data_IF_030441209167
#
_entry.id   IF_030441209167
#
_cell.length_a   1.000
_cell.length_b   1.000
_cell.length_c   1.000
_cell.angle_alpha   90.00
_cell.angle_beta   90.00
_cell.angle_gamma   90.00
#
_symmetry.space_group_name_H-M   'P 1'
#
loop_
_entity.id
_entity.type
_entity.pdbx_description
1 polymer ?
#
# COMPACT_ATOMS: atom_id res chain seq x y z
N UNK A 1 -24.18 5.53 -24.46
CA UNK A 1 -23.36 6.56 -24.79
C UNK A 1 -21.45 6.46 -25.09
N UNK A 2 -20.90 7.62 -26.28
CA UNK A 2 -19.49 7.54 -26.83
C UNK A 2 -19.06 6.95 -25.61
N UNK A 3 -19.09 7.97 -24.16
CA UNK A 3 -17.36 7.38 -23.36
C UNK A 3 -17.91 6.11 -22.95
N UNK A 4 -18.99 5.52 -22.95
CA UNK A 4 -19.07 3.61 -22.30
C UNK A 4 -18.92 2.70 -23.49
N UNK A 5 -19.13 3.28 -24.51
CA UNK A 5 -18.74 3.03 -25.61
C UNK A 5 -17.15 2.92 -26.14
N UNK A 6 -16.42 3.63 -26.13
CA UNK A 6 -15.10 3.39 -25.80
C UNK A 6 -14.34 3.00 -24.58
N UNK A 7 -15.43 2.47 -23.59
CA UNK A 7 -14.64 1.63 -22.23
C UNK A 7 -14.68 0.63 -22.94
N UNK A 8 -15.91 -0.04 -23.53
CA UNK A 8 -16.29 -0.91 -23.90
C UNK A 8 -14.91 -1.81 -24.65
N UNK A 9 -14.92 -0.82 -25.51
CA UNK A 9 -13.87 -1.10 -26.58
C UNK A 9 -12.20 -1.51 -25.97
N UNK A 10 -12.16 -0.22 -25.10
CA UNK A 10 -10.56 -0.11 -24.16
C UNK A 10 -10.44 -1.76 -23.76
N UNK A 11 -11.81 -2.51 -23.08
CA UNK A 11 -11.64 -3.64 -22.13
C UNK A 11 -11.40 -4.60 -23.13
N UNK A 12 -12.16 -5.04 -24.16
CA UNK A 12 -11.87 -5.34 -25.29
C UNK A 12 -10.34 -5.61 -25.88
N UNK A 13 -9.96 -4.93 -26.22
CA UNK A 13 -8.69 -4.72 -26.62
C UNK A 13 -7.68 -5.18 -25.76
N UNK A 14 -7.99 -5.23 -24.34
CA UNK A 14 -7.11 -5.48 -23.53
C UNK A 14 -7.22 -6.90 -22.84
N UNK A 15 -8.29 -7.37 -22.93
CA UNK A 15 -8.60 -8.91 -22.59
C UNK A 15 -7.78 -9.78 -23.26
N UNK A 16 -7.17 -10.01 -24.46
CA UNK A 16 -5.94 -10.64 -24.95
C UNK A 16 -4.68 -10.71 -23.70
N UNK A 17 -4.32 -9.60 -23.04
CA UNK A 17 -3.53 -9.29 -21.71
C UNK A 17 -3.62 -10.03 -20.52
N UNK A 18 -5.11 -10.47 -20.74
CA UNK A 18 -5.19 -10.72 -18.87
C UNK A 18 -4.39 -12.15 -18.88
N UNK A 19 -3.68 -12.35 -17.49
CA UNK A 19 -3.24 -13.14 -16.83
C UNK A 19 -3.37 -13.68 -16.05
N UNK A 20 -3.04 -14.73 -15.67
CA UNK A 20 -3.73 -15.69 -14.80
C UNK A 20 -3.53 -15.16 -13.43
N UNK A 21 -3.97 -14.80 -12.02
CA UNK A 21 -3.90 -14.75 -10.86
C UNK A 21 -2.30 -14.36 -10.27
N UNK A 22 -1.41 -15.80 -10.41
CA UNK A 22 -0.17 -15.81 -10.37
C UNK A 22 0.97 -15.60 -10.96
N UNK A 23 0.43 -15.28 -12.26
CA UNK A 23 1.63 -14.57 -13.52
C UNK A 23 0.90 -13.00 -13.57
N UNK A 24 0.13 -12.23 -12.91
CA UNK A 24 -0.19 -10.83 -13.18
C UNK A 24 0.42 -10.22 -12.08
N UNK A 25 1.11 -9.19 -12.97
CA UNK A 25 2.38 -8.18 -12.48
C UNK A 25 2.16 -7.56 -11.01
N UNK A 26 0.47 -7.31 -10.72
CA UNK A 26 0.08 -6.44 -10.13
C UNK A 26 0.66 -6.84 -8.40
N UNK A 27 1.04 -5.95 -7.91
CA UNK A 27 1.76 -6.02 -6.43
C UNK A 27 3.34 -6.93 -6.38
N UNK A 28 3.34 -7.24 -7.57
CA UNK A 28 5.01 -8.06 -7.66
C UNK A 28 5.87 -7.13 -8.89
N UNK A 29 5.95 -5.42 -9.04
CA UNK A 29 7.13 -5.16 -9.93
C UNK A 29 7.51 -3.96 -9.10
N UNK A 30 8.22 -4.10 -8.55
CA UNK A 30 9.12 -2.93 -7.49
C UNK A 30 9.10 -1.54 -8.12
N UNK A 31 9.44 -1.97 -9.28
CA UNK A 31 9.63 -0.87 -10.07
C UNK A 31 8.75 -0.01 -10.45
N UNK A 32 7.26 -0.27 -10.48
CA UNK A 32 6.24 0.57 -11.51
C UNK A 32 5.18 1.27 -9.92
N UNK A 33 4.57 2.52 -9.72
CA UNK A 33 3.64 2.67 -9.04
C UNK A 33 3.26 1.92 -8.71
N UNK A 34 3.24 1.93 -7.30
CA UNK A 34 1.70 0.65 -6.76
C UNK A 34 2.25 -0.54 -6.73
N UNK A 35 3.29 -0.63 -7.20
CA UNK A 35 4.48 -2.24 -7.57
C UNK A 35 3.17 -2.80 -8.97
N UNK A 36 3.10 -2.14 -9.50
CA UNK A 36 1.95 -2.32 -10.96
C UNK A 36 0.62 -2.49 -10.63
N UNK A 37 0.33 -2.40 -9.57
CA UNK A 37 -1.39 -3.22 -8.83
C UNK A 37 -1.94 -1.38 -8.92
N UNK A 38 -3.31 -1.57 -9.64
CA UNK A 38 -4.13 -0.13 -10.28
C UNK A 38 -5.07 -0.26 -8.93
N UNK A 39 -5.12 -0.93 -7.81
CA UNK A 39 -5.83 -0.69 -6.46
C UNK A 39 -4.71 0.18 -5.34
N UNK A 40 -3.66 -0.34 -5.90
CA UNK A 40 -2.82 0.39 -4.70
C UNK A 40 -2.43 2.35 -4.65
N UNK A 41 -2.37 2.77 -3.91
CA UNK A 41 -1.90 4.19 -4.51
C UNK A 41 -0.59 4.34 -5.38
N UNK A 42 -0.02 5.12 -6.03
CA UNK A 42 0.91 4.93 -6.79
C UNK A 42 1.95 5.61 -6.16
N UNK A 43 2.81 4.87 -5.64
CA UNK A 43 3.40 5.27 -4.82
C UNK A 43 5.10 4.18 -4.56
N UNK A 44 6.00 5.24 -4.92
CA UNK A 44 7.50 4.26 -4.93
C UNK A 44 7.88 3.76 -4.16
N UNK A 45 8.81 2.52 -4.05
CA UNK A 45 9.24 2.23 -2.89
C UNK A 45 10.77 2.98 -3.04
N UNK A 46 11.15 3.67 -2.02
CA UNK A 46 12.56 4.46 -2.03
C UNK A 46 13.57 3.55 -1.04
N UNK A 47 13.08 2.88 -0.19
CA UNK A 47 14.10 2.29 0.69
C UNK A 47 13.68 0.34 0.97
N UNK A 48 14.02 0.04 0.65
CA UNK A 48 13.91 -1.47 1.16
C UNK A 48 14.97 -2.33 1.95
N UNK A 49 14.78 -2.48 3.03
CA UNK A 49 15.89 -2.81 4.05
C UNK A 49 15.66 -3.88 4.83
N UNK A 50 16.02 -4.38 6.03
CA UNK A 50 15.69 -5.18 6.99
C UNK A 50 15.26 -4.41 8.48
N UNK A 51 16.11 -2.92 8.15
CA UNK A 51 15.81 -2.14 9.28
C UNK A 51 14.23 -0.96 8.71
N UNK A 52 13.43 -1.61 7.73
CA UNK A 52 12.87 -0.73 7.24
C UNK A 52 12.19 -0.63 6.29
N UNK A 53 11.12 0.17 5.70
CA UNK A 53 10.62 0.82 4.46
C UNK A 53 10.20 1.78 4.45
N UNK A 54 10.50 2.26 3.00
CA UNK A 54 10.02 3.76 2.70
C UNK A 54 9.32 3.97 0.98
N UNK A 55 8.37 4.83 1.27
CA UNK A 55 7.49 5.00 -0.04
C UNK A 55 7.68 6.32 0.29
N UNK A 56 7.55 6.74 -1.31
CA UNK A 56 7.10 8.37 -1.30
C UNK A 56 6.16 8.43 -2.77
N UNK A 57 4.84 9.03 -2.58
CA UNK A 57 4.10 9.52 -3.05
C UNK A 57 3.21 10.33 -3.42
N UNK A 58 2.12 10.48 -3.94
CA UNK A 58 1.26 11.53 -3.59
C UNK A 58 -0.34 10.84 -3.95
N UNK A 59 -1.35 11.46 -3.27
CA UNK A 59 -2.49 11.30 -3.24
C UNK A 59 -3.30 11.94 -4.58
N UNK A 60 -3.70 11.62 -5.85
CA UNK A 60 -4.19 12.52 -6.44
C UNK A 60 -6.05 13.02 -6.00
N UNK A 61 -6.52 13.78 -6.97
CA UNK A 61 -8.22 13.45 -7.30
C UNK A 61 -9.17 12.44 -6.89
N UNK A 62 -8.02 11.03 -7.36
CA UNK A 62 -8.94 9.40 -7.38
C UNK A 62 -9.07 9.12 -6.25
N UNK A 63 -8.43 9.99 -5.09
CA UNK A 63 -8.23 9.52 -3.65
C UNK A 63 -9.02 10.61 -2.84
N UNK A 64 -10.01 11.32 -3.36
CA UNK A 64 -10.42 12.70 -2.71
C UNK A 64 -11.63 11.91 -1.41
N UNK A 65 -11.91 12.38 -0.32
CA UNK A 65 -12.55 11.80 0.01
C UNK A 65 -13.89 13.12 0.38
N UNK A 66 -13.16 14.36 0.67
CA UNK A 66 -13.91 15.74 0.41
C UNK A 66 -13.00 16.54 1.02
N UNK A 67 -13.24 18.11 0.56
CA UNK A 67 -12.85 18.91 1.18
C UNK A 67 -11.23 19.25 0.91
N UNK A 68 -10.69 18.57 -0.49
CA UNK A 68 -9.53 18.41 -0.93
C UNK A 68 -8.78 17.31 -0.13
N UNK A 69 -9.21 16.76 0.76
CA UNK A 69 -8.36 15.96 2.01
C UNK A 69 -8.67 14.57 1.24
N UNK A 70 -7.66 13.32 1.45
CA UNK A 70 -7.30 11.98 1.29
C UNK A 70 -8.85 11.54 1.52
N UNK A 71 -9.23 10.64 0.88
CA UNK A 71 -9.92 9.65 2.05
C UNK A 71 -9.83 8.95 2.55
N UNK A 72 -10.54 8.81 4.00
CA UNK A 72 -9.34 8.02 5.16
C UNK A 72 -9.41 6.34 5.46
N UNK A 73 -10.38 5.99 3.92
CA UNK A 73 -10.66 4.58 3.36
C UNK A 73 -8.85 4.09 2.92
N UNK A 74 -8.43 5.27 2.49
CA UNK A 74 -7.33 4.86 1.06
C UNK A 74 -5.87 4.99 2.14
N UNK A 75 -5.70 5.43 3.39
CA UNK A 75 -4.89 5.52 4.45
C UNK A 75 -4.73 3.96 5.11
N UNK A 76 -5.50 2.97 5.31
CA UNK A 76 -5.39 2.39 5.71
C UNK A 76 -4.97 0.82 4.51
N UNK A 77 -5.55 1.42 3.63
CA UNK A 77 -5.14 0.63 2.20
C UNK A 77 -3.55 0.44 2.23
N UNK A 78 -2.62 1.79 1.78
CA UNK A 78 -1.41 2.12 1.93
C UNK A 78 -0.59 1.30 3.10
N UNK A 79 -1.18 1.50 4.25
CA UNK A 79 -0.83 0.73 6.00
C UNK A 79 -0.60 -0.41 5.13
N UNK A 80 -2.06 -1.38 5.26
CA UNK A 80 -1.82 -2.58 4.90
C UNK A 80 -0.82 -3.51 3.90
N UNK A 81 -0.64 -2.57 2.60
CA UNK A 81 0.19 -2.59 1.80
C UNK A 81 1.76 -2.32 1.91
N UNK A 82 1.85 -1.75 2.91
CA UNK A 82 3.38 -1.29 3.51
C UNK A 82 3.70 -2.48 4.25
N UNK A 83 3.10 -3.07 5.61
CA UNK A 83 2.95 -3.79 6.89
C UNK A 83 3.20 -5.32 5.88
N UNK A 84 2.46 -5.65 4.64
CA UNK A 84 3.41 -6.90 3.75
C UNK A 84 4.57 -6.80 3.61
N UNK A 85 5.36 -5.07 2.95
CA UNK A 85 6.33 -5.26 2.42
C UNK A 85 7.51 -5.08 3.86
N UNK A 86 6.85 -4.84 4.74
CA UNK A 86 8.27 -4.44 5.80
C UNK A 86 8.04 -5.46 6.51
N UNK A 87 7.38 -6.68 6.66
CA UNK A 87 7.22 -8.52 6.83
C UNK A 87 8.18 -8.63 6.31
N UNK A 88 8.00 -8.90 4.83
CA UNK A 88 8.93 -9.51 3.65
C UNK A 88 10.78 -8.88 3.90
N UNK A 89 10.60 -7.98 3.91
CA UNK A 89 12.00 -6.71 4.06
C UNK A 89 12.58 -7.07 5.12
N UNK A 90 12.17 -7.60 5.95
CA UNK A 90 12.36 -8.18 7.71
C UNK A 90 13.05 -9.76 7.35
N UNK A 91 12.90 -9.82 6.20
CA UNK A 91 13.36 -11.45 6.02
C UNK A 91 12.04 -12.47 6.40
N UNK A 92 10.58 -11.99 6.66
CA UNK A 92 9.47 -12.92 7.30
C UNK A 92 9.19 -13.82 6.14
N UNK A 93 8.72 -14.96 6.35
CA UNK A 93 7.98 -15.70 5.28
C UNK A 93 6.40 -14.96 5.22
N UNK A 94 5.51 -15.59 4.01
CA UNK A 94 4.49 -15.00 3.86
C UNK A 94 4.12 -15.04 4.97
N UNK A 95 3.02 -13.53 5.20
CA UNK A 95 2.54 -13.56 6.11
C UNK A 95 0.91 -13.13 5.79
N UNK A 96 -0.03 -12.72 6.75
CA UNK A 96 -1.14 -12.37 6.88
C UNK A 96 -1.65 -11.22 7.29
N UNK A 97 -2.17 -10.20 7.17
CA UNK A 97 -2.49 -9.00 8.35
C UNK A 97 -3.89 -9.70 9.46
N UNK A 98 -3.48 -9.74 10.25
CA UNK A 98 -4.70 -10.12 11.48
C UNK A 98 -5.77 -8.90 11.78
N UNK A 99 -4.72 -7.76 12.22
CA UNK A 99 -5.20 -6.44 12.24
C UNK A 99 -4.63 -5.18 12.09
N UNK A 100 -4.72 -3.71 11.60
CA UNK A 100 -4.77 -2.69 11.08
C UNK A 100 -5.63 -1.71 12.01
N UNK A 101 -4.85 -1.16 12.69
CA UNK A 101 -5.24 0.52 13.92
C UNK A 101 -4.49 1.67 13.22
N UNK A 102 -5.51 2.28 12.19
CA UNK A 102 -5.10 3.81 12.09
C UNK A 102 -5.19 4.21 12.82
N UNK A 103 -4.63 5.81 13.05
CA UNK A 103 -4.22 7.07 13.75
C UNK A 103 -4.63 8.02 13.08
N UNK A 104 -5.78 9.02 12.82
CA UNK A 104 -5.80 10.25 11.41
C UNK A 104 -5.19 11.45 12.64
N UNK A 105 -3.65 11.82 12.78
CA UNK A 105 -3.40 13.13 13.50
C UNK A 105 -3.62 14.23 12.60
N UNK A 106 -3.76 14.37 11.65
CA UNK A 106 -3.81 15.82 10.91
C UNK A 106 -4.67 15.29 9.33
N UNK A 107 -5.01 16.19 8.96
CA UNK A 107 -5.57 16.04 7.18
C UNK A 107 -4.71 15.52 6.36
N UNK A 108 -4.88 14.71 5.65
CA UNK A 108 -3.96 14.11 4.65
C UNK A 108 -4.38 14.92 3.49
N UNK A 109 -3.60 16.03 2.84
CA UNK A 109 -3.61 16.64 1.85
C UNK A 109 -3.65 15.63 0.27
N UNK A 110 -4.10 15.96 -1.01
CA UNK A 110 -3.87 15.36 -1.85
C UNK A 110 -3.26 16.80 -2.81
N UNK A 111 -2.10 16.03 -3.75
CA UNK A 111 -1.42 16.95 -4.76
C UNK A 111 -0.48 17.45 -4.08
N UNK A 112 0.26 16.45 -3.53
CA UNK A 112 1.04 17.14 -2.56
C UNK A 112 2.32 16.30 -2.66
N UNK A 113 3.51 15.98 -2.23
CA UNK A 113 4.59 14.82 -1.87
C UNK A 113 4.30 14.48 -0.34
N UNK A 114 4.41 13.27 -0.27
CA UNK A 114 4.32 12.60 0.85
C UNK A 114 5.44 11.76 0.95
N UNK A 115 5.62 11.11 2.46
CA UNK A 115 6.60 9.83 2.56
C UNK A 115 6.05 9.12 3.56
N UNK A 116 6.01 8.03 3.02
CA UNK A 116 5.51 6.93 4.17
C UNK A 116 6.60 5.82 4.69
N UNK A 117 6.80 6.24 6.32
CA UNK A 117 8.00 4.90 6.69
C UNK A 117 7.72 4.10 7.33
N UNK A 118 7.98 2.76 7.52
CA UNK A 118 7.31 2.04 8.38
C UNK A 118 8.37 0.56 8.85
N UNK A 119 8.25 -0.48 9.73
CA UNK A 119 9.45 -1.12 10.11
C UNK A 119 8.53 -2.27 10.58
N UNK A 120 9.35 -3.23 11.41
CA UNK A 120 9.19 -4.02 12.28
C UNK A 120 9.62 -3.46 13.51
N UNK A 121 8.23 -3.79 14.73
CA UNK A 121 8.84 -2.96 16.37
C UNK A 121 8.90 -4.39 17.03
N UNK A 122 8.49 -5.29 17.03
CA UNK A 122 8.39 -6.61 17.97
C UNK A 122 8.13 -7.62 16.71
N UNK A 123 8.75 -8.99 17.48
CA UNK A 123 8.39 -10.51 16.90
C UNK A 123 8.33 -11.51 18.03
N UNK A 124 7.39 -12.14 17.84
CA UNK A 124 7.20 -13.56 19.07
C UNK A 124 6.06 -14.69 17.71
N UNK A 125 7.15 -15.83 17.67
CA UNK A 125 7.16 -16.60 17.06
C UNK A 125 6.69 -16.70 15.50
N UNK A 126 5.22 -16.94 15.06
CA UNK A 126 4.66 -16.42 14.02
C UNK A 126 4.22 -15.06 14.07
N UNK A 127 4.18 -14.23 14.75
CA UNK A 127 3.49 -12.92 14.98
C UNK A 127 4.57 -11.81 15.14
N UNK A 128 4.24 -10.61 13.47
CA UNK A 128 5.47 -9.43 13.72
C UNK A 128 3.94 -8.83 13.99
N UNK A 129 4.84 -7.55 15.13
CA UNK A 129 3.98 -6.54 15.04
C UNK A 129 4.85 -5.40 14.25
N UNK A 130 4.10 -4.70 13.45
CA UNK A 130 4.56 -3.35 12.57
C UNK A 130 4.02 -2.16 12.44
N UNK A 131 4.36 -1.03 12.27
CA UNK A 131 4.39 0.34 12.40
C UNK A 131 4.39 0.94 10.95
N UNK A 132 3.62 2.08 10.84
CA UNK A 132 3.92 2.85 9.40
C UNK A 132 4.10 4.18 9.93
N UNK A 133 4.12 5.22 9.49
CA UNK A 133 3.98 6.77 9.51
C UNK A 133 4.15 7.26 8.52
N UNK A 134 2.95 8.39 8.34
CA UNK A 134 2.81 9.25 6.96
C UNK A 134 3.22 10.36 7.03
N UNK A 135 4.23 10.99 6.42
CA UNK A 135 4.41 12.77 6.62
C UNK A 135 4.17 13.35 5.47
N UNK A 136 3.89 14.72 5.23
CA UNK A 136 4.48 15.93 4.84
C UNK A 136 5.92 16.17 4.33
N UNK A 137 6.25 16.62 3.68
CA UNK A 137 7.62 17.39 3.15
C UNK A 137 8.41 18.24 4.61
N UNK A 138 7.76 18.24 5.12
CA UNK A 138 7.98 19.16 6.13
C UNK A 138 8.20 18.21 7.95
N UNK A 139 8.32 16.87 7.48
CA UNK A 139 8.29 15.39 8.55
C UNK A 139 7.12 15.97 9.55
N UNK A 140 5.97 16.69 8.97
CA UNK A 140 4.85 16.57 10.07
C UNK A 140 3.99 15.13 9.87
N UNK A 141 4.06 14.14 10.78
CA UNK A 141 2.86 13.30 11.03
C UNK A 141 1.32 13.57 10.70
N UNK A 142 0.82 12.95 9.70
CA UNK A 142 -0.26 13.36 9.21
C UNK A 142 -1.34 12.11 9.63
N UNK A 143 -0.56 10.81 9.59
CA UNK A 143 -0.95 9.74 10.03
C UNK A 143 -0.27 8.29 10.52
N UNK A 144 -0.57 7.56 11.37
CA UNK A 144 0.23 6.35 11.54
C UNK A 144 -0.34 4.99 11.80
N UNK A 145 -0.18 3.87 11.15
CA UNK A 145 -0.68 2.64 11.44
C UNK A 145 -0.15 1.82 12.24
N UNK A 146 -0.23 0.90 13.07
CA UNK A 146 -0.08 -0.06 14.13
C UNK A 146 -0.80 -1.42 13.77
N UNK A 147 -0.32 -2.60 13.10
CA UNK A 147 -0.96 -3.60 12.75
C UNK A 147 0.20 -5.04 13.12
N UNK A 148 -0.88 -6.10 13.17
CA UNK A 148 0.02 -7.57 13.19
C UNK A 148 0.26 -8.26 12.33
N UNK A 149 0.83 -8.57 11.60
CA UNK A 149 1.83 -9.77 10.24
C UNK A 149 1.58 -10.79 11.19
N UNK A 150 1.03 -12.09 10.59
CA UNK A 150 0.95 -13.05 11.32
C UNK A 150 1.58 -14.60 10.01
N UNK A 151 2.88 -15.17 10.26
CA UNK A 151 3.14 -15.94 9.48
C UNK A 151 2.24 -17.26 9.31
N UNK A 152 1.76 -17.30 8.13
CA UNK A 152 0.96 -18.56 8.02
C UNK A 152 1.53 -19.80 7.91
N UNK A 153 0.71 -20.52 8.22
CA UNK A 153 1.43 -22.23 8.82
C UNK A 153 1.03 -23.01 6.78
N UNK A 154 1.83 -24.51 6.83
CA UNK A 154 1.89 -25.05 5.81
C UNK A 154 0.29 -25.59 5.34
N UNK A 155 -0.26 -24.98 4.19
CA UNK A 155 -1.34 -25.32 3.11
C UNK A 155 -2.37 -24.28 4.00
N UNK A 156 -2.30 -23.45 4.48
CA UNK A 156 -2.84 -21.82 4.46
C UNK A 156 -2.96 -21.42 3.11
N UNK A 157 -3.82 -20.46 2.50
CA UNK A 157 -3.81 -20.07 1.18
C UNK A 157 -3.88 -18.14 2.11
#
# INVERSE_FOLDING_TARGET
DEAAERAAALVELLSPFEADEGKAPAGRTPGLPGMGSLLLPPWTVTRYGTDGVEMRGSFSRFHVGGNSAVHGGVLPLLFDHMFGMISHAAGRPISRTAFLHVDYRRITPIDVPLIVRGRVTNTEGRKAFVCAELFDSDETLLAEGNGLMVRLLPGQP
#
